data_IF_477068625197
#
_entry.id   IF_477068625197
#
_cell.length_a   1.000
_cell.length_b   1.000
_cell.length_c   1.000
_cell.angle_alpha   90.00
_cell.angle_beta   90.00
_cell.angle_gamma   90.00
#
_symmetry.space_group_name_H-M   'P 1'
#
loop_
_entity.id
_entity.type
_entity.pdbx_description
1 polymer ?
#
# COMPACT_ATOMS: atom_id res chain seq x y z
N UNK A 1 -16.49 -2.50 15.21
CA UNK A 1 -15.71 -0.82 14.41
C UNK A 1 -14.63 -1.30 14.25
N UNK A 2 -14.14 -1.00 15.61
CA UNK A 2 -12.35 -1.02 16.05
C UNK A 2 -11.41 -1.84 15.16
N UNK A 3 -11.84 -3.71 14.90
CA UNK A 3 -10.90 -4.24 14.46
C UNK A 3 -11.13 -3.76 12.54
N UNK A 4 -12.31 -3.41 12.21
CA UNK A 4 -12.64 -3.33 10.71
C UNK A 4 -11.75 -2.08 10.61
N UNK A 5 -11.61 -0.67 11.63
CA UNK A 5 -10.87 0.39 11.48
C UNK A 5 -9.00 0.03 11.72
N UNK A 6 -8.38 -0.88 12.35
CA UNK A 6 -7.39 -1.60 12.36
C UNK A 6 -6.85 -2.31 11.28
N UNK A 7 -7.26 -2.93 10.40
CA UNK A 7 -7.50 -3.89 9.43
C UNK A 7 -7.29 -2.72 7.91
N UNK A 8 -7.94 -1.76 7.86
CA UNK A 8 -8.09 -0.52 6.50
C UNK A 8 -6.77 0.06 7.04
N UNK A 9 -6.11 0.22 8.14
CA UNK A 9 -5.06 1.27 8.46
C UNK A 9 -3.86 0.10 8.37
N UNK A 10 -3.87 -0.84 8.46
CA UNK A 10 -2.67 -1.65 8.57
C UNK A 10 -2.63 -2.27 7.20
N UNK A 11 -3.79 -2.93 6.62
CA UNK A 11 -3.75 -3.35 4.87
C UNK A 11 -3.28 -2.44 4.44
N UNK A 12 -3.91 -1.27 4.26
CA UNK A 12 -3.52 -0.07 3.20
C UNK A 12 -2.17 0.29 3.75
N UNK A 13 -1.46 0.49 4.57
CA UNK A 13 -0.09 1.14 5.17
C UNK A 13 0.88 0.05 4.38
N UNK A 14 0.63 -1.27 4.93
CA UNK A 14 1.17 -2.44 4.63
C UNK A 14 1.34 -2.68 2.82
N UNK A 15 0.32 -2.40 2.45
CA UNK A 15 0.15 -2.63 0.86
C UNK A 15 0.77 -1.18 -0.14
N UNK A 16 1.20 -0.46 0.83
CA UNK A 16 1.96 0.70 0.39
C UNK A 16 3.22 0.85 0.50
N UNK A 17 3.12 0.23 1.36
CA UNK A 17 5.06 0.24 1.70
C UNK A 17 6.13 -1.27 1.55
N UNK A 18 5.01 -2.27 1.54
CA UNK A 18 5.80 -3.59 1.02
C UNK A 18 6.73 -3.47 -0.03
N UNK A 19 6.17 -2.73 -1.18
CA UNK A 19 6.87 -2.74 -2.65
C UNK A 19 8.43 -2.05 -2.54
N UNK A 20 8.27 -1.25 -1.37
CA UNK A 20 9.79 -0.43 -0.96
C UNK A 20 10.67 -1.39 -0.65
N UNK A 21 10.28 -2.77 0.09
CA UNK A 21 11.38 -3.54 0.84
C UNK A 21 12.39 -3.92 -0.54
N UNK A 22 11.65 -3.58 -2.18
CA UNK A 22 12.64 -4.00 -3.39
C UNK A 22 13.87 -3.00 -3.19
N UNK A 23 14.01 -1.71 -2.76
CA UNK A 23 15.33 -0.76 -2.35
C UNK A 23 16.33 -1.51 -1.30
N UNK A 24 15.61 -2.25 -0.19
CA UNK A 24 16.90 -3.04 1.22
C UNK A 24 16.99 -4.10 0.37
N UNK A 25 16.17 -5.24 -0.20
CA UNK A 25 16.95 -6.21 -0.63
C UNK A 25 17.38 -6.74 -2.05
N UNK A 26 18.84 -6.93 -2.30
CA UNK A 26 19.66 -7.29 -2.92
C UNK A 26 19.49 -8.27 -3.55
N UNK A 27 18.29 -8.06 -5.17
CA UNK A 27 17.42 -8.42 -5.74
C UNK A 27 18.14 -9.47 -6.31
N UNK A 28 19.77 -9.09 -6.65
CA UNK A 28 20.61 -9.96 -7.39
C UNK A 28 20.94 -11.44 -6.81
N UNK A 29 20.62 -11.68 -5.17
CA UNK A 29 21.25 -12.43 -4.81
C UNK A 29 19.91 -13.66 -4.19
N UNK A 30 18.72 -12.89 -4.43
CA UNK A 30 17.68 -13.98 -4.44
C UNK A 30 17.10 -14.43 -5.47
N UNK A 31 16.56 -15.59 -5.19
CA UNK A 31 15.77 -16.11 -6.92
C UNK A 31 15.09 -15.84 -7.65
N UNK A 32 15.34 -15.91 -8.89
CA UNK A 32 14.52 -15.18 -10.07
C UNK A 32 12.42 -15.69 -9.16
N UNK A 33 12.26 -13.64 -9.20
CA UNK A 33 10.82 -14.30 -8.96
C UNK A 33 10.37 -13.56 -7.46
N UNK A 34 11.43 -13.14 -7.01
CA UNK A 34 10.93 -12.91 -5.49
C UNK A 34 10.30 -11.18 -5.35
N UNK A 35 10.67 -10.52 -6.34
CA UNK A 35 9.85 -9.24 -7.12
C UNK A 35 8.74 -9.59 -7.26
N UNK A 36 8.11 -10.56 -7.69
CA UNK A 36 6.65 -10.99 -8.12
C UNK A 36 6.02 -11.46 -6.99
N UNK A 37 6.46 -11.95 -6.15
CA UNK A 37 6.67 -11.82 -4.28
C UNK A 37 6.23 -11.22 -4.00
N UNK A 38 7.35 -9.94 -4.07
CA UNK A 38 6.53 -8.42 -2.64
C UNK A 38 5.29 -7.94 -3.84
N UNK A 39 5.44 -7.85 -4.89
CA UNK A 39 4.55 -7.12 -5.64
C UNK A 39 3.03 -7.97 -5.59
N UNK A 40 3.10 -8.99 -5.73
CA UNK A 40 2.11 -9.84 -5.88
C UNK A 40 1.35 -9.69 -4.21
N UNK A 41 1.87 -9.92 -3.07
CA UNK A 41 1.80 -9.44 -2.14
C UNK A 41 1.55 -8.52 -1.67
N UNK A 42 2.03 -7.43 -1.85
CA UNK A 42 1.52 -6.09 -1.63
C UNK A 42 0.27 -5.65 -2.28
N UNK A 43 -0.14 -6.03 -3.62
CA UNK A 43 -1.82 -6.12 -4.30
C UNK A 43 -2.72 -7.04 -3.77
N UNK A 44 -2.37 -7.97 -2.92
CA UNK A 44 -3.36 -9.10 -2.23
C UNK A 44 -3.55 -8.07 -1.06
N UNK A 45 -2.92 -7.93 0.07
CA UNK A 45 -2.87 -7.11 0.62
C UNK A 45 -3.47 -5.58 0.65
N UNK A 46 -3.30 -4.80 0.19
CA UNK A 46 -3.32 -3.76 -0.26
C UNK A 46 -5.23 -3.57 -0.93
N UNK A 47 -5.55 -5.17 -1.64
CA UNK A 47 -7.13 -5.01 -2.41
C UNK A 47 -7.82 -5.36 -1.17
N UNK A 48 -7.13 -6.15 0.20
CA UNK A 48 -8.16 -6.21 1.04
C UNK A 48 -8.38 -5.53 2.31
N UNK A 49 -6.76 -4.37 2.08
CA UNK A 49 -7.55 -2.78 2.48
C UNK A 49 -8.74 -1.90 1.96
N UNK A 50 -8.01 -2.14 0.35
CA UNK A 50 -9.27 -1.69 -0.03
C UNK A 50 -10.76 -2.13 0.12
N UNK A 51 -11.00 -3.49 -0.08
CA UNK A 51 -12.33 -3.96 0.60
C UNK A 51 -13.26 -3.14 1.88
N UNK A 52 -12.04 -3.49 2.78
CA UNK A 52 -12.38 -2.87 4.10
C UNK A 52 -12.66 -1.65 4.12
N UNK A 53 -12.36 -0.32 3.27
CA UNK A 53 -12.73 0.79 3.31
C UNK A 53 -13.98 0.83 2.55
N UNK A 54 -14.48 -0.02 1.95
CA UNK A 54 -15.75 -0.34 1.23
C UNK A 54 -17.05 -0.40 2.39
N UNK A 55 -16.50 -1.25 3.41
CA UNK A 55 -17.06 -2.20 4.58
C UNK A 55 -17.42 -1.24 5.63
N UNK A 56 -16.84 0.46 5.38
CA UNK A 56 -16.62 1.14 6.32
C UNK A 56 -17.62 2.81 5.43
N UNK A 57 -18.10 2.48 4.67
CA UNK A 57 -18.31 3.07 3.77
C UNK A 57 -19.23 5.02 4.29
N UNK A 58 -19.39 4.18 5.12
CA UNK A 58 -20.41 5.65 5.78
C UNK A 58 -19.46 6.88 6.78
N UNK A 59 -18.08 5.92 7.19
CA UNK A 59 -17.13 6.90 7.80
C UNK A 59 -15.86 7.22 6.83
N UNK A 60 -16.17 6.76 5.84
CA UNK A 60 -14.69 7.10 4.17
C UNK A 60 -16.07 7.78 3.62
N UNK A 61 -15.81 9.15 3.11
CA UNK A 61 -16.36 10.08 1.48
C UNK A 61 -15.70 9.16 0.74
N UNK A 62 -16.70 9.32 -0.32
CA UNK A 62 -16.47 8.64 -1.54
C UNK A 62 -15.47 9.49 -2.21
N UNK A 63 -14.53 10.33 -2.56
CA UNK A 63 -13.43 10.47 -2.68
C UNK A 63 -12.78 9.96 -2.34
N UNK A 64 -12.21 9.98 -1.17
CA UNK A 64 -11.21 9.03 -0.66
C UNK A 64 -11.03 7.40 -0.80
N UNK A 65 -12.39 7.39 -0.90
CA UNK A 65 -12.40 5.83 -1.66
C UNK A 65 -11.99 5.69 -2.91
N UNK A 66 -12.47 6.62 -4.31
CA UNK A 66 -12.20 6.12 -4.87
C UNK A 66 -10.67 6.70 -4.84
N UNK A 67 -10.05 7.31 -4.24
CA UNK A 67 -8.38 7.48 -4.61
C UNK A 67 -7.51 6.10 -4.07
N UNK A 68 -7.81 5.59 -3.39
CA UNK A 68 -7.59 4.20 -2.53
C UNK A 68 -7.99 3.22 -3.99
N UNK A 69 -9.13 3.48 -5.05
CA UNK A 69 -8.90 2.30 -6.09
C UNK A 69 -8.10 2.66 -6.87
N UNK A 70 -7.52 4.10 -7.17
CA UNK A 70 -6.88 4.25 -8.08
C UNK A 70 -5.47 3.98 -8.10
N UNK A 71 -5.69 3.95 -6.35
CA UNK A 71 -4.01 3.51 -6.06
C UNK A 71 -3.61 2.20 -5.99
N UNK A 72 -4.56 1.47 -6.21
CA UNK A 72 -4.17 -0.44 -6.27
C UNK A 72 -4.39 -0.59 -7.48
N UNK A 73 -5.68 0.32 -8.73
CA UNK A 73 -5.46 0.09 -9.75
C UNK A 73 -3.49 0.35 -10.53
N UNK A 74 -3.07 1.92 -10.12
CA UNK A 74 -1.63 2.05 -10.10
C UNK A 74 -0.58 1.11 -9.53
N UNK A 75 -0.57 0.08 -8.63
CA UNK A 75 -0.02 -0.83 -8.11
C UNK A 75 -0.17 -2.14 -8.86
N UNK A 76 -0.83 -2.30 -9.52
CA UNK A 76 -2.00 -3.54 -10.55
C UNK A 76 -0.86 -3.34 -11.08
N UNK A 77 -0.79 -2.09 -12.02
CA UNK A 77 -0.67 -1.96 -13.47
C UNK A 77 0.95 -2.18 -13.55
N UNK A 78 1.84 -1.68 -12.31
CA UNK A 78 3.29 -1.94 -11.95
C UNK A 78 3.33 -3.12 -11.98
N UNK A 79 2.58 -3.80 -11.03
CA UNK A 79 2.69 -5.27 -10.88
C UNK A 79 2.82 -6.02 -12.15
N UNK A 80 1.71 -6.13 -12.99
CA UNK A 80 1.48 -6.44 -14.16
C UNK A 80 2.54 -6.37 -15.29
N UNK A 81 3.04 -5.02 -15.16
CA UNK A 81 4.28 -4.93 -16.04
C UNK A 81 5.79 -5.53 -15.72
N UNK A 82 5.59 -5.85 -14.27
CA UNK A 82 7.03 -6.55 -13.99
C UNK A 82 7.18 -7.97 -13.95
N UNK A 83 5.28 -8.37 -14.28
CA UNK A 83 5.28 -10.08 -13.57
C UNK A 83 5.82 -10.90 -14.28
N UNK A 84 6.33 -10.70 -15.59
CA UNK A 84 7.32 -11.31 -16.42
C UNK A 84 8.59 -11.03 -16.11
N UNK A 85 9.39 -9.82 -15.98
CA UNK A 85 10.45 -9.32 -15.96
C UNK A 85 11.37 -10.04 -15.33
N UNK A 86 12.77 -9.86 -15.42
CA UNK A 86 13.74 -11.01 -14.84
C UNK A 86 14.55 -9.90 -13.82
N UNK A 87 14.36 -8.67 -14.23
CA UNK A 87 14.53 -7.57 -13.47
C UNK A 87 13.79 -6.11 -13.18
N UNK A 88 13.96 -5.84 -11.88
CA UNK A 88 12.83 -4.58 -11.64
C UNK A 88 13.65 -3.05 -11.67
N UNK A 89 12.85 -2.08 -12.42
CA UNK A 89 13.27 -0.66 -12.16
C UNK A 89 12.92 0.04 -10.82
N UNK A 90 13.70 -0.19 -9.80
CA UNK A 90 12.79 0.14 -8.37
C UNK A 90 12.94 1.66 -8.51
N UNK A 91 12.73 2.44 -9.20
CA UNK A 91 12.26 3.89 -8.62
C UNK A 91 10.43 3.92 -9.78
N UNK A 92 10.15 2.78 -10.59
CA UNK A 92 9.04 2.86 -11.44
C UNK A 92 8.08 2.20 -10.19
N UNK A 93 8.84 0.95 -8.73
CA UNK A 93 8.21 0.67 -8.38
C UNK A 93 7.42 2.08 -7.15
N UNK A 94 8.64 2.38 -6.87
CA UNK A 94 8.31 3.95 -5.60
C UNK A 94 7.28 4.65 -6.28
N UNK A 95 6.57 4.44 -7.15
CA UNK A 95 5.70 5.93 -7.84
C UNK A 95 4.60 5.05 -6.92
N UNK A 96 3.44 3.93 -7.72
CA UNK A 96 3.01 3.40 -6.75
C UNK A 96 3.00 3.42 -5.17
N UNK A 97 4.17 3.65 -4.36
CA UNK A 97 4.06 3.50 -3.24
C UNK A 97 3.76 4.82 -2.50
N UNK A 98 4.31 5.87 -3.06
CA UNK A 98 4.02 6.95 -3.14
C UNK A 98 2.78 7.21 -2.70
N UNK A 99 1.68 7.19 -4.24
CA UNK A 99 0.45 7.25 -4.22
C UNK A 99 -0.35 6.26 -2.72
N UNK A 100 -0.08 5.31 -2.92
CA UNK A 100 -0.44 4.74 -1.50
C UNK A 100 -0.27 5.34 0.07
N UNK A 101 0.99 6.11 0.28
CA UNK A 101 1.02 6.70 1.58
C UNK A 101 0.43 8.04 1.32
N UNK A 102 0.13 8.16 0.21
CA UNK A 102 -1.20 9.57 -0.01
C UNK A 102 -2.33 8.98 0.29
N UNK A 103 -2.85 8.19 -0.68
CA UNK A 103 -3.92 7.15 0.17
C UNK A 103 -4.36 7.19 1.26
N UNK A 104 -3.33 6.56 2.59
CA UNK A 104 -3.19 6.28 3.37
C UNK A 104 -3.40 7.81 4.41
N UNK A 105 -2.75 8.61 4.43
CA UNK A 105 -2.79 9.90 4.85
C UNK A 105 -4.53 10.28 4.54
N UNK A 106 -4.92 10.00 3.45
CA UNK A 106 -6.41 10.33 3.22
C UNK A 106 -7.17 9.79 4.47
N UNK A 107 -7.09 8.07 4.45
CA UNK A 107 -8.05 7.47 5.56
C UNK A 107 -7.52 7.61 6.40
N UNK A 108 -6.49 7.73 6.91
CA UNK A 108 -6.00 7.99 8.21
C UNK A 108 -6.54 9.78 9.03
N UNK A 109 -6.67 10.66 8.20
CA UNK A 109 -7.10 12.14 8.18
C UNK A 109 -9.01 11.64 8.66
N UNK A 110 -9.75 10.84 8.07
CA UNK A 110 -11.16 10.53 8.12
C UNK A 110 -11.51 10.14 9.74
N UNK A 111 -10.66 9.05 9.86
CA UNK A 111 -10.48 7.64 10.68
C UNK A 111 -10.04 8.29 12.24
N UNK A 112 -9.16 9.14 12.32
CA UNK A 112 -8.46 9.38 13.53
C UNK A 112 -8.34 10.77 13.72
N UNK A 113 -7.14 11.66 13.22
CA UNK A 113 -6.53 12.90 12.91
C UNK A 113 -6.28 13.13 11.51
N UNK A 114 -6.21 14.22 11.03
CA UNK A 114 -4.90 14.96 10.27
C UNK A 114 -3.63 15.16 10.48
N UNK A 115 -3.32 15.38 11.53
CA UNK A 115 -2.13 15.18 12.19
C UNK A 115 -0.98 14.41 12.18
N UNK A 116 -0.04 15.72 11.38
CA UNK A 116 1.37 15.38 10.84
C UNK A 116 2.02 14.32 11.45
N UNK A 117 2.13 14.53 12.94
CA UNK A 117 2.68 13.62 13.47
C UNK A 117 2.68 12.03 13.97
N UNK A 118 1.16 12.02 13.71
CA UNK A 118 0.59 10.94 13.73
C UNK A 118 0.65 9.95 12.45
N UNK A 119 0.17 10.60 11.17
CA UNK A 119 0.76 10.30 10.45
C UNK A 119 2.59 10.01 10.12
N UNK A 120 3.34 10.25 10.30
CA UNK A 120 4.33 9.98 10.68
C UNK A 120 5.00 8.91 11.44
N UNK A 121 4.31 8.96 12.72
CA UNK A 121 4.38 7.78 13.67
C UNK A 121 4.25 6.72 12.96
N UNK A 122 2.76 6.58 12.48
CA UNK A 122 2.26 5.53 11.80
C UNK A 122 2.95 4.66 10.17
N UNK A 123 3.35 5.68 9.92
CA UNK A 123 4.66 5.46 8.74
C UNK A 123 5.79 4.34 9.48
N UNK A 124 6.37 5.05 10.37
CA UNK A 124 7.10 4.33 11.15
C UNK A 124 6.95 2.78 10.95
N UNK A 125 5.84 3.13 11.79
CA UNK A 125 5.41 1.88 12.57
C UNK A 125 5.01 0.72 11.05
N UNK A 126 4.54 0.98 10.62
CA UNK A 126 4.28 0.45 9.16
C UNK A 126 5.75 -0.04 8.28
N UNK A 127 6.99 0.39 8.66
CA UNK A 127 8.41 -0.36 8.09
C UNK A 127 8.77 -1.70 9.69
N UNK A 128 7.93 -1.94 10.77
CA UNK A 128 7.94 -3.21 11.24
C UNK A 128 6.94 -4.13 11.05
N UNK A 129 6.02 -3.98 10.49
CA UNK A 129 5.67 -4.85 9.73
C UNK A 129 5.91 -5.65 8.75
#
# INVERSE_FOLDING_TARGET
>A
MLLTTISVLTFTLFGALYPLLTWTVRISQLNRGFHRFILGLSCIVGGVGVVFVFLISDTIPSNVRIGEVVWLISLLAVTGYYWNQESIKKWVITIPSIFGVMAFYRILSEIISGDLELFIISLLGGFIL
#
